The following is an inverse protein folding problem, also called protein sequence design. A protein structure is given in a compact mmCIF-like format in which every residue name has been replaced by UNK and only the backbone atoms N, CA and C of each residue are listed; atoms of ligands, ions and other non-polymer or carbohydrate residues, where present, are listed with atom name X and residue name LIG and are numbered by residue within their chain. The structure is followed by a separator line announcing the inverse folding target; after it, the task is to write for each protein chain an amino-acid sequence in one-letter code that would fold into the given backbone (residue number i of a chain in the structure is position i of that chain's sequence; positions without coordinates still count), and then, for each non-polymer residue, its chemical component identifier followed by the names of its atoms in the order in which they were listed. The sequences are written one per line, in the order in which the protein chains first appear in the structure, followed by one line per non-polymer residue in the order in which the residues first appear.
data_IF_354224885300
#
_entry.id   IF_354224885300
#
_cell.length_a   1.000
_cell.length_b   1.000
_cell.length_c   1.000
_cell.angle_alpha   90.00
_cell.angle_beta   90.00
_cell.angle_gamma   90.00
#
_symmetry.space_group_name_H-M   'P 1'
#
loop_
_entity.id
_entity.type
_entity.pdbx_description
1 polymer ?
#
# COMPACT_ATOMS: atom_id res chain seq x y z
N UNK A 1 15.72 -14.73 -22.95
CA UNK A 1 14.97 -14.72 -21.94
C UNK A 1 14.08 -14.13 -21.68
N UNK A 2 12.99 -13.94 -21.99
CA UNK A 2 11.93 -12.37 -21.69
C UNK A 2 11.07 -12.80 -20.52
N UNK A 3 10.45 -11.66 -19.62
CA UNK A 3 10.31 -11.94 -18.19
C UNK A 3 9.52 -12.59 -17.78
N UNK A 4 8.49 -12.78 -18.71
CA UNK A 4 7.67 -13.84 -19.06
C UNK A 4 7.83 -15.27 -18.75
N UNK A 5 9.03 -15.74 -19.60
CA UNK A 5 9.68 -17.11 -19.53
C UNK A 5 10.10 -17.42 -18.29
N UNK A 6 10.88 -16.16 -17.55
CA UNK A 6 11.64 -16.22 -16.49
C UNK A 6 10.28 -16.53 -15.42
N UNK A 7 9.38 -15.67 -15.34
CA UNK A 7 8.17 -16.23 -14.45
C UNK A 7 7.24 -17.53 -14.59
N UNK A 8 7.36 -17.95 -15.81
CA UNK A 8 6.77 -19.19 -15.74
C UNK A 8 8.07 -20.62 -15.68
N UNK A 9 9.32 -20.11 -15.50
CA UNK A 9 10.39 -21.17 -14.95
C UNK A 9 10.26 -21.18 -13.48
N UNK A 10 10.29 -20.06 -12.97
CA UNK A 10 10.27 -19.99 -11.34
C UNK A 10 8.93 -19.76 -10.86
N UNK A 11 7.62 -19.87 -11.49
CA UNK A 11 6.52 -19.58 -10.83
C UNK A 11 5.69 -20.38 -9.29
N UNK A 12 6.80 -21.69 -9.87
CA UNK A 12 6.55 -22.85 -8.60
C UNK A 12 7.67 -22.33 -7.28
N UNK A 13 8.45 -21.95 -7.10
CA UNK A 13 9.79 -21.81 -6.47
C UNK A 13 9.81 -20.21 -5.63
N UNK A 14 9.63 -19.00 -6.25
CA UNK A 14 9.66 -17.91 -6.48
C UNK A 14 8.71 -17.35 -5.04
N UNK A 15 9.51 -17.04 -3.77
CA UNK A 15 8.57 -16.36 -2.57
C UNK A 15 8.45 -14.90 -2.21
N UNK A 16 10.30 -14.53 -2.99
CA UNK A 16 10.13 -13.02 -2.89
C UNK A 16 10.69 -12.65 -4.06
N UNK A 17 10.23 -11.13 -4.50
CA UNK A 17 10.18 -10.59 -5.54
C UNK A 17 10.52 -8.95 -5.66
N UNK A 18 11.78 -8.62 -6.13
CA UNK A 18 11.37 -7.09 -5.83
C UNK A 18 11.65 -6.55 -7.02
N UNK A 19 10.57 -5.70 -7.84
CA UNK A 19 10.52 -5.19 -9.09
C UNK A 19 10.90 -3.73 -9.30
N UNK A 20 12.12 -3.25 -9.50
CA UNK A 20 12.50 -1.67 -9.87
C UNK A 20 12.39 -1.88 -11.23
N UNK A 21 11.18 -1.10 -11.47
CA UNK A 21 10.46 -0.74 -12.77
C UNK A 21 9.41 0.20 -12.48
N UNK A 22 9.77 0.95 -13.36
CA UNK A 22 8.46 2.82 -13.74
C UNK A 22 7.81 2.27 -14.61
N UNK A 23 6.17 1.52 -13.58
CA UNK A 23 5.23 1.02 -14.07
C UNK A 23 4.68 2.49 -14.87
N UNK A 24 4.46 3.28 -14.52
CA UNK A 24 3.67 4.84 -14.55
C UNK A 24 4.33 4.89 -15.83
N UNK A 25 5.41 4.82 -16.19
CA UNK A 25 5.91 5.24 -18.02
C UNK A 25 4.93 4.33 -18.90
N UNK A 26 4.30 3.64 -18.39
CA UNK A 26 3.66 2.34 -19.13
C UNK A 26 2.56 2.86 -19.60
N UNK A 27 1.83 3.44 -20.83
CA UNK A 27 0.55 4.31 -21.16
C UNK A 27 0.15 2.79 -21.69
N UNK A 28 -1.18 3.06 -20.70
CA UNK A 28 -2.61 2.17 -21.04
C UNK A 28 -3.27 2.35 -22.27
N UNK A 29 -2.16 3.30 -22.54
CA UNK A 29 -3.28 4.02 -24.21
C UNK A 29 -2.70 3.61 -25.71
N UNK A 30 -1.45 3.55 -25.02
CA UNK A 30 -0.10 3.11 -26.09
C UNK A 30 0.61 1.89 -25.60
N UNK A 31 -0.10 0.97 -25.80
CA UNK A 31 0.39 -0.58 -25.64
C UNK A 31 1.00 -1.00 -26.81
N UNK A 32 1.70 -0.83 -27.71
CA UNK A 32 1.54 -1.25 -28.83
C UNK A 32 2.72 -2.28 -29.21
N UNK A 33 3.60 -2.75 -28.04
CA UNK A 33 4.36 -4.02 -27.87
C UNK A 33 3.20 -5.05 -26.91
N UNK A 34 2.38 -5.11 -26.39
CA UNK A 34 1.51 -5.35 -25.57
C UNK A 34 2.27 -5.98 -24.30
N UNK A 35 3.21 -5.06 -23.36
CA UNK A 35 3.92 -4.72 -22.34
C UNK A 35 2.98 -5.18 -21.32
N UNK A 36 2.28 -4.38 -21.19
CA UNK A 36 1.19 -4.53 -20.01
C UNK A 36 0.83 -5.96 -19.95
N UNK A 37 0.21 -6.60 -20.75
CA UNK A 37 -0.60 -8.12 -21.11
C UNK A 37 0.49 -8.69 -20.99
N UNK A 38 1.57 -8.64 -21.07
CA UNK A 38 3.31 -9.80 -20.68
C UNK A 38 3.13 -9.67 -19.87
N UNK A 39 3.14 -8.76 -19.26
CA UNK A 39 4.05 -8.54 -17.53
C UNK A 39 2.49 -9.20 -16.94
N UNK A 40 1.49 -8.69 -17.08
CA UNK A 40 0.31 -9.77 -16.47
C UNK A 40 0.34 -10.89 -16.29
N UNK A 41 -0.15 -11.47 -17.28
CA UNK A 41 0.23 -13.14 -17.58
C UNK A 41 1.73 -13.46 -16.95
N UNK A 42 2.55 -12.91 -17.05
CA UNK A 42 4.08 -13.24 -16.45
C UNK A 42 3.59 -13.49 -14.63
N UNK A 43 3.52 -12.41 -13.92
CA UNK A 43 2.81 -11.69 -12.57
C UNK A 43 1.35 -12.64 -12.25
N UNK A 44 0.58 -12.73 -12.46
CA UNK A 44 -0.45 -14.15 -12.35
C UNK A 44 -0.41 -15.10 -12.04
N UNK A 45 1.08 -15.71 -12.30
CA UNK A 45 1.82 -17.33 -12.45
C UNK A 45 2.23 -17.63 -10.78
N UNK A 46 2.75 -15.96 -10.66
CA UNK A 46 3.67 -16.39 -9.06
C UNK A 46 2.77 -16.49 -7.72
N UNK A 47 2.05 -17.61 -8.08
CA UNK A 47 1.31 -18.09 -6.87
C UNK A 47 1.49 -18.20 -5.44
N UNK A 48 2.76 -18.62 -5.44
CA UNK A 48 3.37 -19.20 -4.54
C UNK A 48 4.61 -17.56 -3.93
N UNK A 49 4.18 -16.20 -4.16
CA UNK A 49 4.98 -15.29 -4.29
C UNK A 49 4.17 -15.25 -2.47
N UNK A 50 5.06 -14.86 -1.65
CA UNK A 50 5.06 -14.30 -0.22
C UNK A 50 5.23 -13.06 0.20
N UNK A 51 6.16 -12.29 -0.67
CA UNK A 51 6.82 -11.23 -0.35
C UNK A 51 7.18 -10.49 -1.65
N UNK A 52 6.34 -8.87 -1.64
CA UNK A 52 6.71 -8.48 -3.22
C UNK A 52 7.09 -7.02 -2.59
N UNK A 53 7.79 -6.49 -3.51
CA UNK A 53 8.43 -4.84 -3.45
C UNK A 53 8.12 -4.17 -4.57
N UNK A 54 7.77 -3.44 -4.71
CA UNK A 54 7.54 -2.83 -6.26
C UNK A 54 8.39 -1.05 -5.78
N UNK A 55 8.93 -0.91 -6.49
CA UNK A 55 9.81 0.25 -6.99
C UNK A 55 9.10 1.83 -7.39
N UNK A 56 9.49 2.86 -7.53
CA UNK A 56 9.65 3.62 -8.62
C UNK A 56 8.20 4.26 -8.78
N UNK A 57 7.03 3.35 -9.26
CA UNK A 57 5.86 3.10 -9.43
C UNK A 57 4.97 2.24 -8.95
N UNK A 58 3.51 2.72 -8.11
CA UNK A 58 2.50 1.23 -8.43
C UNK A 58 2.39 0.67 -9.42
N UNK A 59 2.34 -0.24 -9.61
CA UNK A 59 2.46 -1.45 -10.27
C UNK A 59 0.70 -1.75 -10.54
N UNK A 60 -0.04 -0.28 -11.58
CA UNK A 60 -1.74 -0.65 -12.46
C UNK A 60 -1.04 -1.16 -13.77
N UNK A 61 -0.35 -2.61 -13.59
CA UNK A 61 -0.55 -3.19 -14.71
C UNK A 61 -2.22 -3.70 -15.12
N UNK A 62 -3.07 -3.59 -14.19
CA UNK A 62 -4.21 -4.14 -15.25
C UNK A 62 -5.23 -3.30 -15.73
N UNK A 63 -5.77 -3.34 -16.90
CA UNK A 63 -6.62 -2.47 -17.75
C UNK A 63 -7.41 -4.02 -18.29
N UNK A 64 -8.52 -4.54 -17.84
CA UNK A 64 -9.25 -4.97 -18.30
C UNK A 64 -10.47 -4.49 -18.83
N UNK A 65 -10.55 -4.29 -19.87
CA UNK A 65 -11.53 -3.51 -21.25
C UNK A 65 -12.32 -2.92 -21.51
N UNK A 66 -13.19 -3.39 -19.73
CA UNK A 66 -15.06 -2.99 -19.46
C UNK A 66 -15.23 -3.02 -18.20
N UNK A 67 -14.88 -3.07 -17.06
CA UNK A 67 -15.37 -2.76 -16.15
C UNK A 67 -14.85 -2.79 -14.48
N UNK A 68 -13.50 -3.28 -14.69
CA UNK A 68 -12.82 -3.65 -12.81
C UNK A 68 -11.30 -3.38 -13.18
N UNK A 69 -10.46 -2.72 -12.68
CA UNK A 69 -8.77 -2.87 -12.65
C UNK A 69 -8.54 -3.52 -11.19
N UNK A 70 -8.09 -4.93 -11.37
CA UNK A 70 -7.91 -5.99 -10.11
C UNK A 70 -6.24 -5.72 -10.08
N UNK A 71 -5.37 -5.63 -9.12
CA UNK A 71 -4.31 -5.54 -8.95
C UNK A 71 -3.72 -6.69 -8.97
N UNK A 72 -2.65 -6.97 -9.92
CA UNK A 72 -2.03 -8.16 -10.18
C UNK A 72 -1.58 -9.01 -8.72
N UNK A 73 -1.21 -8.07 -7.52
CA UNK A 73 -0.46 -8.56 -6.41
C UNK A 73 -1.95 -8.72 -5.23
N UNK A 74 -3.42 -8.66 -5.80
CA UNK A 74 -4.55 -9.33 -5.19
C UNK A 74 -4.72 -10.57 -5.53
N UNK A 75 -4.18 -11.34 -6.80
CA UNK A 75 -4.39 -12.35 -7.08
C UNK A 75 -3.54 -13.63 -6.68
N UNK A 76 -2.51 -13.19 -5.55
CA UNK A 76 -1.34 -14.17 -4.87
C UNK A 76 -2.03 -14.77 -3.70
N UNK A 77 -2.31 -15.83 -3.41
CA UNK A 77 -3.23 -16.55 -2.29
C UNK A 77 -2.62 -16.17 -1.27
N UNK A 78 -0.87 -16.65 -1.56
CA UNK A 78 0.04 -16.46 -0.33
C UNK A 78 0.65 -15.29 -0.26
N UNK A 79 0.28 -14.60 -0.78
CA UNK A 79 1.33 -12.65 -0.11
C UNK A 79 0.62 -12.45 1.04
N UNK A 80 1.57 -12.33 1.86
CA UNK A 80 1.75 -11.86 3.09
C UNK A 80 2.11 -10.64 3.68
N UNK A 81 3.33 -10.20 2.71
CA UNK A 81 3.68 -8.86 2.77
C UNK A 81 4.26 -8.00 1.68
N UNK A 82 3.92 -6.93 1.36
CA UNK A 82 4.05 -6.26 -0.01
C UNK A 82 4.43 -4.40 0.63
N UNK A 83 5.54 -4.09 -0.49
CA UNK A 83 6.10 -3.17 -0.22
C UNK A 83 5.33 -2.07 -1.75
N UNK A 84 4.85 -1.45 -1.57
CA UNK A 84 4.24 -0.32 -2.73
C UNK A 84 4.26 1.31 -2.91
N UNK A 85 5.32 1.50 -3.47
CA UNK A 85 5.69 3.21 -4.23
C UNK A 85 4.71 3.85 -4.41
N UNK A 86 4.62 5.13 -4.23
CA UNK A 86 3.31 5.69 -4.64
C UNK A 86 2.43 5.16 -5.07
N UNK A 87 1.44 4.26 -3.94
CA UNK A 87 0.31 3.95 -3.96
C UNK A 87 -0.99 4.94 -3.51
N UNK A 88 -2.38 4.58 -4.70
CA UNK A 88 -3.26 5.55 -4.37
C UNK A 88 -3.99 5.09 -3.25
N UNK A 89 -3.68 5.93 -2.28
CA UNK A 89 -4.58 5.09 -0.63
C UNK A 89 -5.72 5.84 -1.09
N UNK A 90 -6.49 7.04 -1.90
CA UNK A 90 -7.44 7.49 -1.83
C UNK A 90 -8.50 6.64 -2.76
N UNK A 91 -8.07 5.51 -3.58
CA UNK A 91 -8.58 4.35 -3.99
C UNK A 91 -9.37 4.01 -3.65
N UNK A 92 -10.55 3.83 -3.91
CA UNK A 92 -11.58 2.62 -3.22
C UNK A 92 -10.94 0.94 -3.82
N UNK A 93 -10.33 1.26 -5.35
CA UNK A 93 -9.39 -0.47 -5.58
C UNK A 93 -8.70 -0.92 -4.44
N UNK A 94 -7.69 0.19 -4.53
CA UNK A 94 -6.41 -0.35 -3.28
C UNK A 94 -7.09 -0.77 -2.03
N UNK A 95 -8.19 0.02 -1.75
CA UNK A 95 -8.61 -0.80 -0.34
C UNK A 95 -9.66 -2.36 -0.44
N UNK A 96 -10.11 -2.45 -1.81
CA UNK A 96 -10.90 -3.16 -2.22
C UNK A 96 -9.76 -4.78 -2.08
N UNK A 97 -8.61 -4.35 -2.99
CA UNK A 97 -7.86 -5.47 -3.16
C UNK A 97 -7.13 -5.84 -2.16
N UNK A 98 -6.67 -4.61 -1.10
CA UNK A 98 -5.75 -5.10 0.41
C UNK A 98 -7.30 -5.97 1.19
N UNK A 99 -7.93 -5.55 1.05
CA UNK A 99 -9.16 -6.45 1.95
C UNK A 99 -9.61 -7.25 1.54
N UNK A 100 -9.14 -7.76 -0.30
CA UNK A 100 -9.33 -9.15 -1.11
C UNK A 100 -8.46 -9.93 -0.41
N UNK A 101 -6.92 -9.43 -0.40
CA UNK A 101 -5.74 -10.06 0.17
C UNK A 101 -5.86 -11.49 1.51
N UNK A 102 -6.19 -12.49 1.72
CA UNK A 102 -6.75 -12.45 3.20
C UNK A 102 -5.27 -12.83 4.32
N UNK A 103 -4.79 -13.36 2.94
CA UNK A 103 -3.04 -13.43 3.68
C UNK A 103 -2.08 -12.73 4.27
N UNK A 104 -2.49 -11.25 3.80
CA UNK A 104 -1.87 -9.80 4.14
C UNK A 104 -1.75 -9.57 5.38
N UNK A 105 -0.64 -9.65 5.66
CA UNK A 105 -0.12 -8.85 7.10
C UNK A 105 0.13 -7.89 7.21
N UNK A 106 1.34 -7.68 6.30
CA UNK A 106 1.77 -6.17 6.42
C UNK A 106 2.09 -5.59 5.06
N UNK A 107 1.42 -4.26 4.84
CA UNK A 107 1.64 -3.33 3.73
C UNK A 107 2.38 -2.03 3.89
N UNK A 108 3.55 -1.94 3.36
CA UNK A 108 4.57 -0.38 3.21
C UNK A 108 4.50 0.17 2.20
N UNK A 109 4.12 1.47 2.31
CA UNK A 109 3.17 2.07 1.61
C UNK A 109 4.40 3.23 1.70
N UNK A 110 5.36 3.07 0.29
CA UNK A 110 6.42 4.37 0.27
C UNK A 110 5.71 5.04 -0.79
N UNK A 111 6.33 7.13 -0.14
CA UNK A 111 5.42 7.98 -0.62
C UNK A 111 4.02 7.80 -1.05
N UNK A 112 3.26 7.27 -0.28
CA UNK A 112 1.64 6.99 -0.89
C UNK A 112 1.18 8.23 -1.36
N UNK A 113 0.15 8.03 -2.67
CA UNK A 113 -0.50 9.37 -2.81
C UNK A 113 -1.79 9.68 -1.75
N UNK A 114 -2.40 10.83 -1.72
CA UNK A 114 -3.46 11.49 -1.23
C UNK A 114 -3.63 11.41 0.24
N UNK A 115 -2.11 10.66 0.77
CA UNK A 115 -2.05 10.59 2.34
C UNK A 115 -2.64 12.25 3.07
N UNK A 116 -2.93 12.79 2.81
CA UNK A 116 -3.26 13.92 3.91
C UNK A 116 -5.02 13.82 3.59
N UNK A 117 -5.60 13.27 3.04
CA UNK A 117 -7.15 13.56 2.32
C UNK A 117 -7.61 11.66 3.07
N UNK A 118 -7.12 10.63 2.90
CA UNK A 118 -7.43 9.63 2.88
C UNK A 118 -7.51 9.44 4.06
N UNK A 119 -8.67 8.43 5.10
CA UNK A 119 -8.72 7.86 6.08
C UNK A 119 -8.66 6.34 6.22
N UNK A 120 -7.67 5.81 6.21
CA UNK A 120 -7.29 4.66 5.99
C UNK A 120 -8.03 3.41 6.59
N UNK A 121 -8.34 3.60 8.23
CA UNK A 121 -9.49 2.70 8.86
C UNK A 121 -10.73 2.85 7.95
N UNK A 122 -11.41 3.95 8.36
CA UNK A 122 -12.00 4.37 7.51
C UNK A 122 -12.76 3.70 6.26
N UNK A 123 -11.83 3.83 5.23
CA UNK A 123 -11.30 3.42 3.43
C UNK A 123 -11.25 2.11 3.82
N UNK A 124 -10.78 1.28 4.78
CA UNK A 124 -10.81 -0.32 5.14
C UNK A 124 -11.92 -0.57 5.18
N UNK A 125 -12.37 -0.21 6.23
CA UNK A 125 -13.57 -0.87 7.15
C UNK A 125 -15.20 -0.56 5.88
N UNK A 126 -14.82 0.60 5.37
CA UNK A 126 -16.22 0.55 4.43
C UNK A 126 -16.06 -0.20 3.24
N UNK A 127 -14.55 -1.01 2.82
CA UNK A 127 -14.76 -2.31 1.96
C UNK A 127 -15.56 -2.78 2.54
N UNK A 128 -15.32 -3.53 4.03
CA UNK A 128 -15.73 -4.60 4.88
C UNK A 128 -17.51 -4.82 5.08
N UNK A 129 -18.33 -3.32 5.25
CA UNK A 129 -19.25 -3.09 5.05
C UNK A 129 -20.01 -3.42 3.60
N UNK A 130 -19.08 -3.13 2.59
CA UNK A 130 -19.55 -2.86 1.19
C UNK A 130 -19.71 -4.27 0.55
N UNK A 131 -18.73 -5.49 1.30
CA UNK A 131 -18.45 -6.33 0.64
C UNK A 131 -18.80 -8.20 1.62
N UNK A 132 -19.76 -8.73 1.63
CA UNK A 132 -20.15 -9.26 2.66
C UNK A 132 -18.97 -10.92 2.58
N UNK A 133 -18.37 -10.69 2.03
CA UNK A 133 -17.28 -12.35 1.71
C UNK A 133 -15.48 -11.40 2.31
N UNK A 134 -15.38 -10.66 2.25
CA UNK A 134 -14.52 -9.93 3.16
C UNK A 134 -14.38 -10.11 4.49
N UNK A 135 -13.17 -10.40 5.15
CA UNK A 135 -13.21 -10.42 6.80
C UNK A 135 -11.96 -9.75 7.39
N UNK A 136 -12.63 -9.17 8.85
CA UNK A 136 -11.46 -8.16 8.90
C UNK A 136 -10.75 -9.31 9.76
N UNK A 137 -9.47 -8.48 9.94
CA UNK A 137 -8.04 -9.39 10.46
C UNK A 137 -6.84 -8.00 10.57
N UNK A 138 -5.87 -8.93 11.53
CA UNK A 138 -4.67 -7.97 11.80
C UNK A 138 -3.94 -7.71 10.56
N UNK A 139 -3.85 -6.34 10.15
CA UNK A 139 -3.35 -5.44 9.45
C UNK A 139 -2.34 -4.52 9.98
N UNK A 140 -1.23 -4.83 9.42
CA UNK A 140 -0.09 -3.83 9.85
C UNK A 140 0.59 -3.06 8.22
N UNK A 141 0.30 -1.58 8.65
CA UNK A 141 0.37 -0.54 7.56
C UNK A 141 1.38 0.71 8.05
N UNK A 142 2.90 0.51 7.32
CA UNK A 142 3.74 1.34 7.19
C UNK A 142 3.76 2.18 6.33
N UNK A 143 3.96 3.98 6.86
CA UNK A 143 3.45 4.59 5.93
C UNK A 143 5.03 5.08 5.98
N UNK A 144 5.68 5.22 4.72
CA UNK A 144 7.34 5.60 4.79
C UNK A 144 7.60 6.87 3.63
N UNK A 145 8.27 7.87 4.34
CA UNK A 145 8.58 8.73 3.04
C UNK A 145 9.70 9.49 3.99
N UNK A 146 10.40 10.57 2.86
CA UNK A 146 11.12 11.52 3.71
C UNK A 146 10.81 12.38 4.79
N UNK A 147 11.67 12.64 5.71
CA UNK A 147 10.97 12.89 7.33
C UNK A 147 10.28 14.16 7.36
N UNK A 148 10.21 14.97 5.93
CA UNK A 148 9.92 16.42 5.88
C UNK A 148 8.69 16.58 4.85
N UNK A 149 8.41 15.39 4.57
CA UNK A 149 7.16 15.37 3.27
C UNK A 149 6.00 14.47 3.50
N UNK A 150 6.20 13.64 4.79
CA UNK A 150 4.99 12.70 5.32
C UNK A 150 4.12 13.38 5.94
N UNK A 151 2.55 13.21 4.86
CA UNK A 151 1.73 14.56 5.74
C UNK A 151 1.01 13.80 6.94
N UNK A 152 0.16 14.50 7.59
CA UNK A 152 -0.81 14.13 8.73
C UNK A 152 -1.37 13.34 8.54
N UNK A 153 -2.25 12.22 9.24
CA UNK A 153 -2.83 11.08 8.74
C UNK A 153 -4.07 11.56 9.42
N UNK A 154 -5.24 11.49 8.25
CA UNK A 154 -6.58 11.63 9.07
C UNK A 154 -6.96 10.64 9.98
N UNK A 155 -7.35 10.83 11.31
CA UNK A 155 -7.66 9.63 12.01
C UNK A 155 -8.83 9.95 12.90
N UNK A 156 -9.64 10.88 12.26
CA UNK A 156 -11.41 10.55 12.37
C UNK A 156 -11.68 9.58 12.73
N UNK A 157 -12.82 9.15 13.17
CA UNK A 157 -13.62 7.87 13.57
C UNK A 157 -12.60 6.58 13.83
N UNK A 158 -11.51 6.89 13.57
CA UNK A 158 -10.72 5.62 13.80
C UNK A 158 -11.40 4.47 15.14
N UNK A 159 -11.65 5.03 16.05
CA UNK A 159 -11.62 4.47 16.75
C UNK A 159 -13.43 3.65 16.98
N UNK A 160 -14.20 3.96 15.89
CA UNK A 160 -15.48 3.85 15.37
C UNK A 160 -15.23 2.41 14.74
N UNK A 161 -14.50 2.89 13.67
CA UNK A 161 -14.28 1.72 12.65
C UNK A 161 -13.45 1.06 12.79
N UNK A 162 -12.48 0.92 13.75
CA UNK A 162 -11.84 -0.42 13.91
C UNK A 162 -11.68 -0.59 15.60
N UNK A 163 -12.47 -0.65 16.37
CA UNK A 163 -12.87 -1.17 17.56
C UNK A 163 -11.84 -1.99 18.24
N UNK A 164 -11.69 -2.65 17.75
CA UNK A 164 -10.33 -3.81 17.96
C UNK A 164 -9.17 -3.47 17.84
N UNK A 165 -8.73 -2.68 17.22
CA UNK A 165 -7.66 -2.26 16.82
C UNK A 165 -7.12 -3.62 16.00
N UNK A 166 -7.45 -3.80 14.96
CA UNK A 166 -6.52 -4.94 13.99
C UNK A 166 -5.82 -3.76 13.38
N UNK A 167 -6.22 -3.11 12.12
CA UNK A 167 -5.41 -2.35 11.41
C UNK A 167 -4.34 -1.36 12.56
N UNK A 168 -3.26 -1.54 12.52
CA UNK A 168 -1.73 -1.07 13.08
C UNK A 168 -1.52 -0.05 11.75
N UNK A 169 -1.45 1.12 12.45
CA UNK A 169 -0.97 2.43 11.25
C UNK A 169 0.51 2.85 11.84
N UNK A 170 1.42 2.83 11.19
CA UNK A 170 2.87 3.19 11.70
C UNK A 170 3.72 4.51 10.71
N UNK A 171 4.21 5.42 11.19
CA UNK A 171 5.21 6.21 9.92
C UNK A 171 6.12 5.67 10.55
N UNK A 172 6.71 5.99 9.13
CA UNK A 172 8.47 5.63 8.97
C UNK A 172 9.05 6.73 8.65
N UNK A 173 10.08 7.39 9.35
CA UNK A 173 11.24 8.33 8.53
C UNK A 173 12.40 7.87 7.88
N UNK A 174 11.93 8.27 6.94
CA UNK A 174 13.41 7.81 5.79
C UNK A 174 14.58 8.98 6.39
N UNK A 175 15.72 8.67 6.39
CA UNK A 175 16.68 9.62 7.12
C UNK A 175 17.04 10.31 5.42
N UNK A 176 16.88 11.49 5.65
CA UNK A 176 18.18 12.25 4.63
C UNK A 176 19.51 12.76 4.70
N UNK A 177 20.03 13.07 4.11
CA UNK A 177 21.36 13.84 4.28
C UNK A 177 21.24 15.02 4.69
N UNK A 178 22.36 15.56 5.22
CA UNK A 178 22.09 16.52 5.97
C UNK A 178 21.99 18.29 4.61
N UNK A 179 22.81 17.74 4.15
CA UNK A 179 22.95 18.40 2.19
C UNK A 179 21.47 18.97 1.90
N UNK A 180 20.69 17.35 1.47
CA UNK A 180 18.97 17.92 1.38
C UNK A 180 18.86 18.20 -0.50
N UNK A 181 20.09 17.73 -1.15
CA UNK A 181 20.30 17.97 -2.01
C UNK A 181 19.68 17.09 -2.96
N UNK A 182 18.91 15.44 -2.34
CA UNK A 182 18.97 14.52 -3.20
C UNK A 182 17.06 15.00 -3.47
N UNK A 183 16.98 14.39 -4.52
CA UNK A 183 15.27 14.17 -4.80
C UNK A 183 14.85 12.93 -4.04
N UNK A 184 13.59 13.78 -3.32
CA UNK A 184 13.11 12.60 -2.48
C UNK A 184 12.62 10.89 -2.74
N UNK A 185 11.80 11.21 -3.90
CA UNK A 185 11.64 9.82 -4.67
C UNK A 185 12.71 8.84 -5.20
N UNK A 186 14.22 9.44 -5.26
CA UNK A 186 15.25 8.64 -5.79
C UNK A 186 15.60 8.72 -4.48
N UNK A 187 15.76 8.78 -3.64
CA UNK A 187 16.21 8.96 -1.91
C UNK A 187 15.48 7.75 -1.02
N UNK A 188 14.12 7.38 -1.39
CA UNK A 188 13.04 6.85 -0.71
C UNK A 188 13.65 5.59 -1.63
N UNK A 189 13.21 5.74 -2.65
CA UNK A 189 13.73 4.46 -3.41
C UNK A 189 15.31 3.48 -3.06
N UNK A 190 16.14 4.27 -2.77
CA UNK A 190 17.13 3.55 -2.24
C UNK A 190 17.28 3.65 -1.17
N UNK A 191 16.89 3.82 -0.11
CA UNK A 191 16.62 3.42 1.16
C UNK A 191 15.66 2.32 1.26
N UNK A 192 14.70 2.19 0.41
CA UNK A 192 13.05 0.60 -0.02
C UNK A 192 14.12 -0.24 -0.40
N UNK A 193 14.80 -0.10 -1.64
CA UNK A 193 15.57 -0.60 -2.43
C UNK A 193 16.65 -1.67 -1.36
N UNK A 194 17.85 -0.97 -1.03
CA UNK A 194 18.50 -1.19 -0.12
C UNK A 194 18.03 -2.28 1.20
N UNK A 195 17.24 -1.88 1.92
CA UNK A 195 16.22 -2.26 2.78
C UNK A 195 15.74 -3.77 2.13
N UNK A 196 14.79 -3.57 1.08
CA UNK A 196 14.44 -5.16 0.35
C UNK A 196 15.67 -6.53 -0.14
N UNK A 197 16.74 -5.60 -0.86
CA UNK A 197 17.82 -6.63 -0.81
C UNK A 197 18.47 -7.12 0.19
N UNK A 198 18.27 -6.62 1.31
CA UNK A 198 18.96 -7.04 2.47
C UNK A 198 18.34 -7.64 3.51
N UNK A 199 16.45 -8.07 3.44
CA UNK A 199 15.62 -8.51 4.15
C UNK A 199 15.47 -7.80 5.18
N UNK A 200 15.89 -6.26 5.49
CA UNK A 200 15.45 -5.90 6.88
C UNK A 200 14.19 -4.88 6.35
N UNK A 201 13.47 -4.70 5.46
CA UNK A 201 12.67 -3.76 5.07
C UNK A 201 11.52 -4.30 5.94
N UNK A 202 10.87 -5.36 6.03
CA UNK A 202 10.25 -5.76 6.96
C UNK A 202 10.11 -5.83 8.82
N UNK A 203 10.88 -5.44 9.18
CA UNK A 203 11.33 -5.24 10.56
C UNK A 203 11.53 -3.78 10.68
N UNK A 204 11.40 -3.15 9.64
CA UNK A 204 11.11 -1.11 9.82
C UNK A 204 9.55 -1.14 11.09
N UNK A 205 10.31 -0.57 11.95
CA UNK A 205 9.13 0.09 13.20
C UNK A 205 9.02 1.74 13.00
N UNK A 206 7.64 1.91 12.54
CA UNK A 206 7.52 3.32 12.63
C UNK A 206 7.01 4.00 13.94
N UNK A 207 6.83 5.31 14.30
CA UNK A 207 6.04 5.87 15.36
C UNK A 207 4.61 5.21 14.75
N UNK A 208 4.08 4.71 15.85
CA UNK A 208 2.26 4.50 15.94
C UNK A 208 1.33 5.34 15.83
N UNK A 209 0.65 5.27 15.02
CA UNK A 209 0.07 6.98 14.55
C UNK A 209 -1.36 6.50 15.66
N UNK A 210 -1.71 7.38 16.80
CA UNK A 210 -2.80 7.94 17.61
C UNK A 210 -4.14 8.03 16.64
N UNK A 211 -5.24 7.54 17.32
CA UNK A 211 -6.51 8.40 17.01
C UNK A 211 -6.80 9.51 17.21
N UNK A 212 -7.48 10.24 16.67
CA UNK A 212 -7.37 11.98 17.60
C UNK A 212 -8.64 11.98 18.49
N UNK A 213 -8.02 12.49 19.49
CA UNK A 213 -9.20 12.08 20.76
C UNK A 213 -10.97 12.87 20.16
N UNK A 214 -11.44 11.91 20.74
CA UNK A 214 -12.95 12.51 20.15
C UNK A 214 -13.12 13.56 21.03
N UNK A 215 -13.84 14.54 20.15
CA UNK A 215 -13.80 16.06 20.68
C UNK A 215 -15.50 15.88 21.65
N UNK A 216 -15.12 15.90 22.56
CA UNK A 216 -16.43 15.31 23.99
C UNK A 216 -17.05 16.92 23.74
N UNK A 217 -17.61 17.16 23.12
CA UNK A 217 -18.44 18.80 22.82
C UNK A 217 -18.57 19.34 23.96
N UNK A 218 -17.88 20.60 24.51
CA UNK A 218 -18.42 21.19 25.55
C UNK A 218 -19.92 21.56 25.51
N UNK A 219 -20.66 20.93 26.45
CA UNK A 219 -21.87 21.60 26.13
C UNK A 219 -22.25 22.55 27.58
N UNK A 220 -22.26 23.50 26.68
CA UNK A 220 -22.37 24.74 27.18
C UNK A 220 -23.80 24.97 28.19
N UNK A 221 -23.58 24.72 28.95
CA UNK A 221 -24.56 24.98 30.28
C UNK A 221 -25.16 25.89 30.18
N UNK A 222 -25.88 26.58 29.21
CA UNK A 222 -26.81 28.05 29.62
C UNK A 222 -27.45 28.02 30.66
N UNK A 223 -26.74 28.28 31.90
CA UNK A 223 -27.78 28.76 33.08
C UNK A 223 -28.91 30.13 32.63
N UNK A 224 -29.87 29.76 32.37
CA UNK A 224 -31.11 30.70 32.33
C UNK A 224 -31.62 31.43 33.66
N UNK A 225 -31.18 32.44 34.55
CA UNK A 225 -31.54 32.98 35.48
C UNK A 225 -32.74 33.94 34.78
N UNK A 226 -33.74 33.46 36.06
CA UNK A 226 -35.42 34.33 36.06
C UNK A 226 -35.15 35.35 36.59
#
# INVERSE_FOLDING_TARGET
MWVRELFCEVCETLKRLIVDMPFGSLSGYDDHLDVRPTLTDGFQRLSKLEELVCLRDYPALTFMSRTFTVNCWSLWPKLRRVVLFRAPIGSHCFWYDTANTPSLEQVMLARPLDLGTANIKNDYNDMLKKFDHLVPRKLKIVLADVENDLPEVQTASWAECDPEGLIAVEKYHIPTSFYGDEEADELCCGWVKTAALNGSIWSWEGQPVAAAPLDVGEQSVVVADA
#
